data_IF_874757504646
#
_entry.id   IF_874757504646
#
_cell.length_a   1.000
_cell.length_b   1.000
_cell.length_c   1.000
_cell.angle_alpha   90.00
_cell.angle_beta   90.00
_cell.angle_gamma   90.00
#
_symmetry.space_group_name_H-M   'P 1'
#
loop_
_entity.id
_entity.type
_entity.pdbx_description
1 polymer ?
#
# COMPACT_ATOMS: atom_id res chain seq x y z
N UNK A 1 23.64 -11.77 6.09
CA UNK A 1 22.18 -11.13 6.07
C UNK A 1 21.21 -11.43 6.98
N UNK A 2 20.81 -10.65 7.34
CA UNK A 2 19.97 -10.38 8.54
C UNK A 2 18.55 -9.94 7.71
N UNK A 3 17.72 -10.55 7.96
CA UNK A 3 15.94 -10.39 7.63
C UNK A 3 15.43 -9.34 8.85
N UNK A 4 14.96 -8.24 8.47
CA UNK A 4 14.10 -7.64 9.29
C UNK A 4 12.96 -7.36 9.12
N UNK A 5 11.54 -8.09 8.99
CA UNK A 5 10.44 -8.23 8.80
C UNK A 5 9.61 -6.91 9.03
N UNK A 6 8.89 -6.38 8.45
CA UNK A 6 8.45 -5.18 8.78
C UNK A 6 8.55 -4.11 9.24
N UNK A 7 10.59 -4.00 9.49
CA UNK A 7 11.37 -2.64 9.75
C UNK A 7 11.36 -1.49 8.52
N UNK A 8 11.73 -1.97 7.20
CA UNK A 8 11.47 -1.40 6.00
C UNK A 8 9.76 -0.99 5.47
N UNK A 9 9.82 0.01 4.69
CA UNK A 9 8.67 0.33 4.06
C UNK A 9 8.48 -0.72 3.11
N UNK A 10 7.24 -0.24 2.51
CA UNK A 10 6.43 -1.28 1.39
C UNK A 10 5.63 -0.11 1.19
N UNK A 11 6.03 -0.50 -0.67
CA UNK A 11 4.57 0.79 -1.15
C UNK A 11 4.07 -0.54 -2.09
N UNK A 12 3.00 -0.10 -2.21
CA UNK A 12 2.18 -1.32 -2.76
C UNK A 12 1.31 -0.44 -4.00
N UNK A 13 1.12 -1.23 -5.21
CA UNK A 13 0.43 -0.57 -6.50
C UNK A 13 1.50 0.28 -6.99
N UNK A 14 2.45 0.43 -6.71
CA UNK A 14 3.36 1.58 -7.53
C UNK A 14 3.36 1.54 -9.10
N UNK A 15 3.58 2.28 -10.15
CA UNK A 15 3.08 2.22 -11.09
C UNK A 15 1.37 2.74 -11.70
N UNK A 16 0.65 2.95 -10.59
CA UNK A 16 -0.92 3.13 -11.31
C UNK A 16 -0.99 4.70 -10.84
N UNK A 17 -1.49 5.34 -12.20
CA UNK A 17 -1.66 6.27 -12.88
C UNK A 17 -3.53 6.29 -13.73
N UNK A 18 -3.38 7.55 -13.90
CA UNK A 18 -4.54 7.52 -14.55
C UNK A 18 -4.95 6.51 -15.84
N UNK A 19 -3.79 6.52 -17.07
CA UNK A 19 -3.93 5.56 -17.96
C UNK A 19 -4.06 3.72 -17.34
N UNK A 20 -2.87 3.81 -16.80
CA UNK A 20 -2.46 2.41 -15.78
C UNK A 20 -4.13 1.97 -15.79
N UNK A 21 -5.05 2.63 -14.23
CA UNK A 21 -6.28 2.04 -14.23
C UNK A 21 -7.59 1.57 -14.74
N UNK A 22 -7.22 2.55 -15.99
CA UNK A 22 -7.85 2.00 -17.19
C UNK A 22 -7.77 0.52 -17.51
N UNK A 23 -6.55 0.67 -18.06
CA UNK A 23 -5.63 -0.71 -18.68
C UNK A 23 -6.26 -2.12 -17.46
N UNK A 24 -5.64 -1.55 -16.19
CA UNK A 24 -6.53 -2.85 -15.32
C UNK A 24 -7.47 -2.97 -14.65
N UNK A 25 -8.42 -1.92 -15.10
CA UNK A 25 -10.01 -2.39 -15.30
C UNK A 25 -10.45 -2.82 -16.41
N UNK A 26 -9.95 -2.88 -17.49
CA UNK A 26 -10.57 -3.36 -18.53
C UNK A 26 -9.87 -5.07 -18.35
N UNK A 27 -8.65 -5.15 -17.85
CA UNK A 27 -7.85 -6.20 -18.04
C UNK A 27 -8.61 -7.05 -16.70
N UNK A 28 -9.10 -6.86 -15.67
CA UNK A 28 -9.65 -7.58 -14.68
C UNK A 28 -11.47 -7.88 -15.02
N UNK A 29 -11.72 -6.92 -15.79
CA UNK A 29 -13.33 -6.69 -15.58
C UNK A 29 -13.98 -6.38 -14.76
N UNK A 30 -12.62 -5.56 -13.85
CA UNK A 30 -13.45 -4.97 -12.27
C UNK A 30 -12.82 -3.60 -12.19
N UNK A 31 -13.28 -2.63 -12.64
CA UNK A 31 -13.33 -1.12 -11.89
C UNK A 31 -13.45 -1.09 -10.83
N UNK A 32 -14.47 -1.52 -10.13
CA UNK A 32 -14.33 -0.96 -8.42
C UNK A 32 -12.90 -1.46 -8.06
N UNK A 33 -12.23 -2.81 -8.30
CA UNK A 33 -10.83 -3.27 -8.14
C UNK A 33 -9.72 -1.87 -8.19
N UNK A 34 -9.69 -1.94 -9.80
CA UNK A 34 -8.63 -1.28 -10.25
C UNK A 34 -8.59 0.16 -9.28
N UNK A 35 -10.23 1.02 -9.03
CA UNK A 35 -9.88 2.32 -8.52
C UNK A 35 -10.02 1.76 -7.24
N UNK A 36 -10.04 0.71 -6.39
CA UNK A 36 -9.63 0.66 -4.70
C UNK A 36 -8.57 0.63 -5.00
N UNK A 37 -7.62 -0.17 -5.90
CA UNK A 37 -6.30 -0.24 -5.73
C UNK A 37 -5.22 1.44 -6.26
N UNK A 38 -5.80 2.05 -6.85
CA UNK A 38 -5.34 3.48 -7.39
C UNK A 38 -5.68 4.65 -5.86
N UNK A 39 -6.98 4.49 -5.33
CA UNK A 39 -6.61 4.95 -4.31
C UNK A 39 -6.27 5.07 -2.94
N UNK A 40 -5.73 3.34 -3.08
CA UNK A 40 -5.09 3.10 -1.89
C UNK A 40 -3.31 3.15 -2.73
N UNK A 41 -2.86 3.38 -3.56
CA UNK A 41 -1.69 3.45 -3.91
C UNK A 41 -1.18 5.17 -3.70
N UNK A 42 -2.35 6.37 -4.40
CA UNK A 42 -2.15 7.83 -3.84
C UNK A 42 -2.19 7.73 -2.57
N UNK A 43 -3.04 7.40 -1.99
CA UNK A 43 -2.78 7.45 -0.05
C UNK A 43 -1.82 6.69 0.76
N UNK A 44 -1.19 5.77 0.31
CA UNK A 44 0.17 4.88 0.43
C UNK A 44 1.29 5.84 0.10
N UNK A 45 1.20 6.10 -1.26
CA UNK A 45 2.83 6.97 -1.39
C UNK A 45 2.53 8.46 -0.69
N UNK A 46 1.29 9.28 -0.56
CA UNK A 46 1.32 10.31 -0.07
C UNK A 46 1.96 10.41 1.70
N UNK A 47 1.52 9.40 2.03
CA UNK A 47 1.57 8.96 3.50
C UNK A 47 2.96 8.49 3.58
N UNK A 48 3.72 7.55 2.84
CA UNK A 48 5.12 6.78 2.93
C UNK A 48 6.35 7.82 1.78
N UNK A 49 6.13 8.19 1.01
CA UNK A 49 6.71 9.00 0.20
C UNK A 49 7.11 10.33 1.03
N UNK A 50 5.70 10.73 0.76
CA UNK A 50 5.64 12.47 0.64
C UNK A 50 5.78 12.91 2.62
N UNK A 51 5.29 11.80 3.55
CA UNK A 51 5.21 11.75 4.57
C UNK A 51 3.82 13.14 5.03
N UNK A 52 3.08 12.91 4.17
CA UNK A 52 1.90 13.30 4.90
C UNK A 52 0.75 13.29 5.66
N UNK A 53 1.02 12.04 6.30
CA UNK A 53 -0.11 11.54 7.13
C UNK A 53 -1.34 11.03 6.11
N UNK A 54 -2.13 9.66 6.62
CA UNK A 54 -3.17 8.87 6.22
C UNK A 54 -4.48 9.82 6.63
N UNK A 55 -4.11 10.66 7.74
CA UNK A 55 -5.77 11.59 8.46
C UNK A 55 -6.06 11.77 7.11
N UNK A 56 -6.17 12.64 6.30
CA UNK A 56 -6.76 13.65 5.12
C UNK A 56 -7.65 12.91 4.56
N UNK A 57 -6.89 11.38 4.09
CA UNK A 57 -7.21 10.53 3.03
C UNK A 57 -8.66 9.91 4.09
N UNK A 58 -8.26 9.40 5.40
CA UNK A 58 -9.24 8.54 5.58
C UNK A 58 -10.54 9.36 6.05
N UNK A 59 -10.33 10.64 6.33
CA UNK A 59 -11.78 11.66 6.63
C UNK A 59 -12.41 11.50 5.34
N UNK A 60 -11.76 11.58 4.00
CA UNK A 60 -12.80 11.93 2.77
C UNK A 60 -13.12 10.47 2.54
N UNK A 61 -12.54 9.46 2.99
CA UNK A 61 -13.47 7.72 2.83
C UNK A 61 -14.28 7.99 3.82
N UNK A 62 -14.65 8.59 5.22
CA UNK A 62 -15.25 8.16 5.86
C UNK A 62 -16.54 9.45 5.80
N UNK A 63 -16.14 10.35 5.40
CA UNK A 63 -17.14 11.36 4.73
C UNK A 63 -17.89 10.81 3.32
N UNK A 64 -17.28 9.86 2.21
CA UNK A 64 -18.46 9.56 1.60
C UNK A 64 -18.87 8.25 1.84
N UNK A 65 -18.70 7.54 3.16
CA UNK A 65 -19.27 6.76 3.56
C UNK A 65 -20.33 6.84 4.06
N UNK A 66 -20.65 8.16 4.82
CA UNK A 66 -21.22 8.65 5.39
C UNK A 66 -22.31 9.29 4.66
N UNK A 67 -21.80 9.72 3.63
CA UNK A 67 -23.07 10.34 1.99
C UNK A 67 -23.81 9.12 1.60
N UNK A 68 -22.89 8.18 1.31
CA UNK A 68 -23.74 6.73 1.07
C UNK A 68 -24.28 5.90 1.69
N UNK A 69 -24.49 6.01 3.47
CA UNK A 69 -24.85 5.47 4.21
C UNK A 69 -24.65 4.11 4.45
N UNK A 70 -23.18 3.97 3.83
CA UNK A 70 -22.61 2.60 4.38
C UNK A 70 -21.26 2.14 5.35
N UNK A 71 -20.93 1.37 5.61
CA UNK A 71 -20.04 0.94 7.15
C UNK A 71 -18.78 1.09 6.43
N UNK A 72 -18.59 -0.04 5.64
CA UNK A 72 -17.40 -0.75 5.18
C UNK A 72 -16.52 -0.05 3.75
N UNK A 73 -15.65 -0.05 3.86
CA UNK A 73 -14.83 0.46 2.70
C UNK A 73 -15.34 -0.29 0.81
N UNK A 74 -15.74 -1.73 1.04
CA UNK A 74 -15.98 -2.68 0.36
C UNK A 74 -17.66 -2.84 -0.35
N UNK A 75 -18.27 -1.47 0.80
CA UNK A 75 -19.72 -1.06 -0.32
C UNK A 75 -19.44 0.05 -0.96
N UNK A 76 -18.77 0.82 -0.96
CA UNK A 76 -18.20 1.51 -2.36
C UNK A 76 -17.81 1.29 -3.39
N UNK A 77 -18.75 1.88 -4.64
CA UNK A 77 -18.94 1.20 -5.82
C UNK A 77 -17.24 1.82 -6.52
N UNK A 78 -17.74 1.33 -8.20
CA UNK A 78 -16.49 2.24 -9.06
C UNK A 78 -16.61 3.71 -8.82
N UNK A 79 -17.56 4.02 -9.12
CA UNK A 79 -17.93 5.87 -9.43
C UNK A 79 -17.33 6.32 -7.96
N UNK A 80 -17.99 5.70 -6.66
CA UNK A 80 -17.39 6.96 -5.31
C UNK A 80 -15.96 6.41 -5.43
N UNK A 81 -15.34 5.13 -5.79
CA UNK A 81 -13.90 5.15 -6.01
C UNK A 81 -12.97 5.91 -6.87
N UNK A 82 -14.12 6.32 -8.12
CA UNK A 82 -13.37 7.55 -9.12
C UNK A 82 -13.33 9.02 -8.32
N UNK A 83 -13.88 9.17 -7.33
CA UNK A 83 -14.50 10.85 -7.17
C UNK A 83 -13.34 10.68 -6.00
N UNK A 84 -13.21 9.65 -5.13
CA UNK A 84 -12.44 9.35 -3.67
C UNK A 84 -10.24 9.45 -4.69
N UNK A 85 -10.98 9.17 -5.71
CA UNK A 85 -9.17 9.23 -6.82
C UNK A 85 -9.07 10.72 -6.93
N UNK A 86 -9.88 11.56 -7.40
CA UNK A 86 -9.52 12.85 -7.50
C UNK A 86 -9.77 13.62 -6.48
N UNK A 87 -10.43 13.50 -5.35
CA UNK A 87 -10.24 13.76 -4.06
C UNK A 87 -8.66 13.93 -3.69
N UNK A 88 -8.32 12.45 -3.50
CA UNK A 88 -7.03 12.69 -3.40
C UNK A 88 -5.78 13.65 -3.81
N UNK A 89 -5.74 13.39 -5.08
CA UNK A 89 -5.25 13.63 -5.90
C UNK A 89 -4.95 15.55 -5.90
N UNK A 90 -5.95 16.01 -5.03
CA UNK A 90 -6.32 17.14 -5.04
C UNK A 90 -5.97 17.44 -3.50
N UNK A 91 -6.11 16.64 -2.59
CA UNK A 91 -5.07 16.74 -1.31
C UNK A 91 -3.61 17.00 -1.53
N UNK A 92 -3.62 16.30 -2.00
CA UNK A 92 -2.09 15.74 -2.78
C UNK A 92 -1.32 16.99 -3.16
N UNK A 93 -2.02 17.64 -4.11
CA UNK A 93 -1.92 19.16 -4.64
C UNK A 93 -1.77 19.79 -3.72
N UNK A 94 -2.53 20.62 -2.87
CA UNK A 94 -3.28 21.15 -1.94
C UNK A 94 -2.07 20.98 -0.69
N UNK A 95 -1.37 20.05 -0.96
CA UNK A 95 -0.09 19.68 0.88
C UNK A 95 0.94 19.72 0.04
N UNK A 96 1.48 19.48 -1.56
CA UNK A 96 2.44 19.31 -2.14
C UNK A 96 2.78 20.59 -2.66
N UNK A 97 1.88 21.41 -3.89
CA UNK A 97 2.04 22.31 -4.59
C UNK A 97 2.36 21.96 -5.32
N UNK A 98 2.07 20.30 -5.70
CA UNK A 98 2.41 19.92 -7.39
C UNK A 98 1.38 18.39 -7.78
N UNK A 99 1.17 18.14 -8.64
CA UNK A 99 -0.02 17.17 -9.23
C UNK A 99 0.80 15.89 -8.72
N UNK A 100 0.09 14.94 -8.10
CA UNK A 100 0.20 13.36 -8.11
C UNK A 100 1.22 12.77 -9.19
N UNK A 101 2.20 12.50 -9.37
CA UNK A 101 2.60 11.89 -10.05
C UNK A 101 2.60 10.84 -10.91
N UNK A 102 2.37 10.81 -12.42
CA UNK A 102 1.79 10.24 -13.64
C UNK A 102 2.99 9.12 -14.16
N UNK A 103 4.01 9.96 -14.40
CA UNK A 103 5.19 8.70 -14.71
C UNK A 103 5.91 7.98 -13.69
N UNK A 104 5.47 6.33 -14.32
CA UNK A 104 5.65 5.15 -13.15
C UNK A 104 7.30 5.37 -12.70
N UNK A 105 8.24 6.16 -13.66
CA UNK A 105 9.78 6.04 -13.01
C UNK A 105 9.84 6.92 -12.09
N UNK A 106 9.32 8.23 -11.94
CA UNK A 106 8.93 9.19 -11.11
C UNK A 106 8.00 8.82 -9.96
N UNK A 107 7.38 7.78 -10.07
CA UNK A 107 7.19 6.99 -8.60
C UNK A 107 7.85 6.18 -8.05
N UNK A 108 8.54 5.44 -9.03
CA UNK A 108 9.58 4.35 -8.53
C UNK A 108 10.85 4.51 -7.61
N UNK A 109 11.16 5.84 -8.41
CA UNK A 109 12.41 6.57 -7.63
C UNK A 109 11.78 7.52 -6.24
N UNK A 110 10.92 7.78 -6.23
CA UNK A 110 10.56 8.47 -4.61
C UNK A 110 9.82 7.23 -4.12
N UNK A 111 9.66 5.53 -4.54
CA UNK A 111 9.01 4.81 -3.48
C UNK A 111 10.66 4.44 -3.23
N UNK A 112 11.76 4.01 -4.02
CA UNK A 112 12.99 4.00 -3.66
C UNK A 112 13.55 4.49 -2.58
N UNK A 113 13.33 6.31 -2.52
CA UNK A 113 14.15 6.98 -1.96
C UNK A 113 13.40 6.79 -0.26
N UNK A 114 12.08 6.57 -0.39
CA UNK A 114 11.44 6.27 0.47
C UNK A 114 12.00 4.70 1.54
N UNK A 115 11.97 3.86 0.89
CA UNK A 115 12.56 2.67 1.53
C UNK A 115 13.55 2.99 1.75
N UNK A 116 14.82 3.58 1.58
CA UNK A 116 16.23 3.67 1.90
C UNK A 116 16.11 4.77 3.14
N UNK A 117 15.13 5.79 3.05
CA UNK A 117 14.81 6.78 3.97
C UNK A 117 14.39 5.66 5.22
N UNK A 118 13.58 4.64 5.31
CA UNK A 118 12.98 3.26 6.33
C UNK A 118 14.21 3.01 7.31
N UNK A 119 15.16 3.08 6.83
CA UNK A 119 16.45 2.69 7.34
C UNK A 119 16.53 3.29 8.99
N UNK A 120 16.48 4.36 9.14
CA UNK A 120 16.01 5.18 9.99
C UNK A 120 15.19 5.82 10.70
N UNK A 121 14.00 5.04 10.89
CA UNK A 121 12.64 4.76 11.00
C UNK A 121 12.90 4.33 12.42
N UNK A 122 12.18 4.64 13.64
CA UNK A 122 12.17 4.52 15.03
C UNK A 122 12.32 2.93 14.85
N UNK A 123 11.51 2.37 14.77
CA UNK A 123 11.21 0.72 14.69
C UNK A 123 12.29 -0.01 14.02
N UNK A 124 12.83 0.17 13.29
CA UNK A 124 14.37 0.02 11.96
C UNK A 124 15.12 0.21 13.48
N UNK A 125 15.25 1.36 14.19
CA UNK A 125 16.88 1.79 15.15
C UNK A 125 16.16 1.08 15.72
N UNK A 126 15.40 0.60 16.94
CA UNK A 126 15.10 -0.19 17.88
C UNK A 126 15.31 -1.48 17.50
N UNK A 127 14.85 -2.06 16.79
CA UNK A 127 15.05 -3.69 16.08
C UNK A 127 16.87 -3.93 15.89
N UNK A 128 17.23 -2.99 15.06
CA UNK A 128 18.54 -3.34 15.10
C UNK A 128 19.33 -3.02 16.44
N UNK A 129 19.21 -2.37 16.80
CA UNK A 129 19.95 -2.59 18.80
C UNK A 129 19.61 -3.59 19.32
N UNK A 130 18.24 -4.31 19.43
CA UNK A 130 18.05 -5.42 19.72
C UNK A 130 18.69 -6.44 19.04
N UNK A 131 19.33 -6.87 17.60
CA UNK A 131 19.48 -7.22 17.31
C UNK A 131 21.37 -7.49 16.97
N UNK A 132 21.88 -6.65 17.62
CA UNK A 132 22.90 -6.42 17.18
C UNK A 132 23.52 -6.29 15.68
N UNK A 133 22.33 -5.78 15.32
CA UNK A 133 22.74 -5.22 13.17
C UNK A 133 23.37 -4.06 13.61
N UNK A 134 24.46 -3.84 12.43
CA UNK A 134 25.38 -2.60 12.22
C UNK A 134 25.31 -1.43 11.33
N UNK A 135 24.77 -0.20 11.96
CA UNK A 135 24.02 0.99 11.16
C UNK A 135 24.29 0.52 9.76
N UNK A 136 26.22 0.74 9.62
CA UNK A 136 26.55 0.70 8.50
C UNK A 136 26.20 -0.36 7.19
N UNK A 137 25.80 -1.46 7.76
CA UNK A 137 25.34 -2.54 6.43
C UNK A 137 24.11 -1.92 5.15
N UNK A 138 23.13 -0.93 5.81
CA UNK A 138 22.32 -0.57 5.11
C UNK A 138 21.53 -1.48 4.58
N UNK A 139 20.55 -1.13 3.85
CA UNK A 139 19.33 -1.88 3.31
C UNK A 139 19.38 -2.39 1.81
N UNK A 140 18.54 -2.26 1.35
CA UNK A 140 18.14 -3.27 0.06
C UNK A 140 16.99 -2.70 -0.21
N UNK A 141 16.55 -2.14 -1.60
CA UNK A 141 15.17 -2.46 -2.24
C UNK A 141 14.88 -3.58 -3.37
N UNK A 142 13.91 -3.97 -2.90
CA UNK A 142 13.00 -5.13 -4.17
C UNK A 142 12.26 -4.40 -4.71
N UNK A 143 12.17 -4.88 -6.14
CA UNK A 143 10.70 -3.91 -7.17
C UNK A 143 10.36 -5.42 -7.18
N UNK A 144 8.75 -5.91 -7.05
CA UNK A 144 8.07 -7.22 -7.26
C UNK A 144 6.93 -6.95 -7.64
N UNK A 145 6.95 -7.62 -8.97
CA UNK A 145 5.25 -7.70 -9.63
C UNK A 145 4.50 -8.50 -8.47
N UNK A 146 3.03 -7.98 -8.33
CA UNK A 146 2.47 -8.13 -7.39
C UNK A 146 0.87 -8.62 -8.04
N UNK A 147 1.37 -9.67 -7.09
CA UNK A 147 -0.20 -10.83 -7.51
C UNK A 147 -1.08 -10.80 -6.63
N UNK A 148 -2.49 -10.10 -6.91
CA UNK A 148 -4.14 -9.59 -6.46
C UNK A 148 -4.46 -10.60 -6.00
N UNK A 149 -4.92 -11.23 -4.51
CA UNK A 149 -5.25 -11.93 -4.01
C UNK A 149 -6.87 -11.16 -3.90
N UNK A 150 -7.68 -10.14 -4.01
CA UNK A 150 -8.77 -9.32 -4.44
C UNK A 150 -9.82 -9.59 -5.58
N UNK A 151 -8.41 -9.46 -6.88
CA UNK A 151 -9.14 -9.37 -8.03
C UNK A 151 -10.11 -10.00 -8.53
N UNK A 152 -10.84 -10.57 -7.92
CA UNK A 152 -12.52 -11.38 -8.30
C UNK A 152 -12.38 -12.89 -7.29
N UNK A 153 -13.74 -13.67 -7.46
CA UNK A 153 -14.07 -14.28 -6.98
C UNK A 153 -13.05 -15.72 -6.55
N UNK A 154 -12.37 -15.91 -7.82
CA UNK A 154 -11.25 -16.90 -7.58
C UNK A 154 -9.46 -16.55 -7.36
N UNK A 155 -9.58 -15.14 -6.49
CA UNK A 155 -8.51 -14.94 -5.79
C UNK A 155 -8.62 -15.16 -4.34
N UNK A 156 -7.29 -15.27 -3.67
CA UNK A 156 -7.53 -15.55 -2.20
C UNK A 156 -5.75 -14.70 -1.94
N UNK A 157 -6.06 -14.36 -0.49
CA UNK A 157 -4.90 -13.92 0.27
C UNK A 157 -4.76 -14.90 1.20
N UNK A 158 -3.65 -15.06 2.07
CA UNK A 158 -3.46 -15.88 3.23
C UNK A 158 -2.24 -15.08 3.51
N UNK A 159 -2.06 -15.95 5.29
CA UNK A 159 -0.79 -16.18 5.64
C UNK A 159 -0.63 -17.52 6.30
N UNK A 160 0.70 -18.03 6.34
CA UNK A 160 0.51 -19.49 6.58
C UNK A 160 2.41 -19.30 7.58
N UNK A 161 1.83 -20.30 8.20
CA UNK A 161 3.35 -20.62 9.15
C UNK A 161 3.95 -22.21 9.23
N UNK A 162 4.64 -22.22 9.06
CA UNK A 162 5.56 -23.73 8.97
C UNK A 162 5.61 -24.38 10.32
N UNK A 163 5.29 -23.24 11.30
CA UNK A 163 5.14 -24.14 12.86
C UNK A 163 3.91 -23.40 13.65
N UNK A 164 3.31 -23.58 14.22
CA UNK A 164 2.44 -23.52 15.12
C UNK A 164 2.80 -22.40 16.04
N UNK A 165 2.39 -21.06 16.10
CA UNK A 165 3.05 -19.96 16.67
C UNK A 165 2.89 -20.03 18.08
N UNK A 166 2.42 -20.40 18.76
CA UNK A 166 1.14 -21.17 20.09
C UNK A 166 2.61 -21.70 20.78
N UNK A 167 2.42 -23.21 20.13
CA UNK A 167 3.39 -24.27 20.31
C UNK A 167 4.57 -24.64 19.76
N UNK A 168 4.99 -24.14 19.17
CA UNK A 168 6.10 -24.13 18.16
C UNK A 168 6.20 -25.39 17.25
N UNK A 169 5.19 -26.35 17.73
CA UNK A 169 5.22 -27.47 16.83
C UNK A 169 5.01 -27.16 15.59
N UNK A 170 5.83 -28.31 14.58
CA UNK A 170 5.75 -28.57 13.53
C UNK A 170 4.81 -28.78 12.52
N UNK A 171 3.83 -28.13 12.54
CA UNK A 171 2.86 -28.32 11.85
C UNK A 171 2.30 -27.00 10.85
N UNK A 172 2.28 -27.02 10.03
CA UNK A 172 1.71 -25.97 8.90
C UNK A 172 0.48 -25.30 9.29
N UNK A 173 0.26 -24.13 9.52
CA UNK A 173 -1.19 -23.50 9.91
C UNK A 173 -1.40 -22.44 9.55
N UNK A 174 -2.44 -21.77 9.15
CA UNK A 174 -2.71 -20.31 8.61
C UNK A 174 -3.97 -19.84 8.38
N UNK A 175 -4.31 -18.90 7.65
CA UNK A 175 -5.68 -18.22 7.65
C UNK A 175 -5.54 -17.99 6.39
N UNK A 176 -6.77 -17.67 5.42
CA UNK A 176 -7.06 -16.77 4.14
C UNK A 176 -8.66 -16.26 4.39
N UNK A 177 -8.63 -15.80 3.31
CA UNK A 177 -9.63 -14.65 2.56
C UNK A 177 -9.76 -15.32 0.99
N UNK A 178 -10.57 -15.32 0.67
CA UNK A 178 -11.40 -15.36 -0.68
C UNK A 178 -12.09 -14.22 -1.18
#
# INVERSE_FOLDING_TARGET
RQSMPGMMDTILNLGLNDQAVEGLAKKTNNPRFAYDCYRRFIQMYSDVVMELGKSFFEERIDAMKERKGVKQDVELDANDLKELVKEFKQIYLEKQGEEFPQDPKEQLIGAVKAVFRSWDNPRANVYRKMNEIPYEWGTAVNVQQMAFGNSGMRSGTGVAFTRDPATGAKKLMGEYLI
#
